data_IF_794495999870
#
_entry.id   IF_794495999870
#
_cell.length_a   1.000
_cell.length_b   1.000
_cell.length_c   1.000
_cell.angle_alpha   90.00
_cell.angle_beta   90.00
_cell.angle_gamma   90.00
#
_symmetry.space_group_name_H-M   'P 1'
#
loop_
_entity.id
_entity.type
_entity.pdbx_description
1 polymer ?
#
# COMPACT_ATOMS: atom_id res chain seq x y z
N UNK A 1 -9.31 -4.51 -3.15
CA UNK A 1 -9.40 -3.50 -3.36
C UNK A 1 -8.64 -2.48 -2.15
N UNK A 2 -7.89 -1.83 -2.73
CA UNK A 2 -7.21 -0.76 -1.42
C UNK A 2 -8.04 -0.22 -0.86
N UNK A 3 -7.83 0.42 -0.01
CA UNK A 3 -8.49 1.38 1.32
C UNK A 3 -8.41 2.84 0.73
N UNK A 4 -6.86 3.12 0.25
CA UNK A 4 -6.58 4.33 -0.38
C UNK A 4 -5.61 4.34 -1.53
N UNK A 5 -6.07 4.76 -2.53
CA UNK A 5 -5.14 4.65 -3.85
C UNK A 5 -4.66 6.46 -4.21
N UNK A 6 -3.47 6.41 -5.11
CA UNK A 6 -3.71 7.65 -5.18
C UNK A 6 -2.16 7.91 -6.12
N UNK A 7 -1.62 8.76 -6.60
CA UNK A 7 -0.70 8.94 -7.95
C UNK A 7 0.23 9.82 -6.75
N UNK A 8 2.09 9.29 -6.98
CA UNK A 8 2.73 9.99 -6.00
C UNK A 8 3.33 10.42 -7.28
N UNK A 9 4.14 11.65 -7.06
CA UNK A 9 5.26 12.67 -7.70
C UNK A 9 5.61 12.23 -8.88
N UNK A 10 6.46 10.63 -8.94
CA UNK A 10 6.91 10.09 -9.25
C UNK A 10 6.40 9.69 -10.79
N UNK A 11 4.92 9.83 -10.64
CA UNK A 11 3.71 9.04 -11.25
C UNK A 11 3.63 7.86 -11.35
N UNK A 12 3.67 7.29 -10.18
CA UNK A 12 3.59 5.80 -9.77
C UNK A 12 2.32 5.81 -9.10
N UNK A 13 2.04 4.58 -8.96
CA UNK A 13 0.54 4.35 -7.95
C UNK A 13 1.12 4.09 -6.71
N UNK A 14 0.47 4.39 -5.28
CA UNK A 14 0.48 3.96 -4.35
C UNK A 14 -0.52 3.17 -4.15
N UNK A 15 -1.17 1.71 -3.14
CA UNK A 15 -2.23 1.16 -3.01
C UNK A 15 -2.00 1.15 -1.40
N UNK A 16 -2.86 1.14 -0.74
CA UNK A 16 -2.93 1.24 0.47
C UNK A 16 -3.74 0.10 1.39
N UNK A 17 -3.86 -0.81 1.57
CA UNK A 17 -4.53 -1.40 2.72
C UNK A 17 -4.37 -1.59 3.80
N UNK A 18 -5.57 -1.16 4.69
CA UNK A 18 -5.62 -1.50 6.16
C UNK A 18 -6.23 -2.23 6.71
N UNK A 19 -6.15 -3.40 7.69
CA UNK A 19 -6.49 -4.11 8.21
C UNK A 19 -6.23 -3.98 9.71
N UNK A 20 -6.76 -4.63 10.50
CA UNK A 20 -7.10 -4.68 12.30
C UNK A 20 -6.91 -6.41 12.73
N UNK A 21 -5.95 -6.38 13.37
CA UNK A 21 -6.02 -8.33 13.77
C UNK A 21 -5.64 -7.88 14.90
N UNK A 22 -6.33 -8.79 16.16
CA UNK A 22 -6.43 -8.40 17.33
C UNK A 22 -6.28 -7.13 18.39
N UNK A 23 -7.16 -6.43 17.58
CA UNK A 23 -6.92 -4.79 17.75
C UNK A 23 -5.90 -4.01 17.71
N UNK A 24 -4.84 -5.00 16.84
CA UNK A 24 -3.44 -4.19 16.08
C UNK A 24 -4.06 -3.74 14.92
N UNK A 25 -3.84 -2.55 14.11
CA UNK A 25 -3.85 -1.85 13.12
C UNK A 25 -2.42 -2.21 12.35
N UNK A 26 -2.79 -3.15 11.00
CA UNK A 26 -1.64 -3.33 9.88
C UNK A 26 -1.88 -2.49 9.17
N UNK A 27 -1.03 -1.89 8.45
CA UNK A 27 -1.07 -1.05 7.09
C UNK A 27 -0.02 -1.57 6.31
N UNK A 28 -0.58 -1.94 5.00
CA UNK A 28 0.80 -2.35 3.78
C UNK A 28 0.25 -1.28 3.08
N UNK A 29 1.63 -0.84 1.90
CA UNK A 29 1.63 0.05 1.32
C UNK A 29 2.23 -0.56 0.15
N UNK A 30 1.61 -0.43 -0.90
CA UNK A 30 2.33 -0.73 -2.57
C UNK A 30 2.39 0.14 -3.17
N UNK A 31 3.68 0.72 -4.00
CA UNK A 31 4.09 0.81 -5.30
C UNK A 31 3.54 0.30 -6.53
N UNK A 32 3.16 0.62 -7.38
CA UNK A 32 3.35 0.30 -8.36
C UNK A 32 3.62 1.46 -9.90
N UNK A 33 3.80 0.92 -10.78
CA UNK A 33 4.62 1.78 -11.51
C UNK A 33 3.49 2.06 -12.68
N UNK A 34 3.45 2.40 -14.01
CA UNK A 34 2.82 3.07 -15.00
C UNK A 34 2.39 1.69 -15.37
N UNK A 35 2.76 1.11 -15.54
CA UNK A 35 2.83 -0.39 -16.13
C UNK A 35 2.30 -1.60 -15.44
N UNK A 36 2.17 -1.14 -13.96
CA UNK A 36 0.99 -1.91 -13.07
C UNK A 36 1.89 -3.06 -12.56
N UNK A 37 3.19 -2.78 -11.96
CA UNK A 37 4.37 -3.43 -11.64
C UNK A 37 4.66 -3.28 -10.51
N UNK A 38 4.44 -3.67 -9.71
CA UNK A 38 4.77 -3.46 -8.05
C UNK A 38 6.39 -3.46 -7.73
N UNK A 39 6.79 -2.33 -7.30
CA UNK A 39 8.04 -2.01 -7.59
C UNK A 39 8.46 -1.20 -5.54
N UNK A 40 7.74 -1.61 -4.76
CA UNK A 40 8.00 -0.87 -3.76
C UNK A 40 7.04 -1.77 -2.99
N UNK A 41 7.59 -1.87 -1.67
CA UNK A 41 6.73 -2.41 -0.64
C UNK A 41 6.65 -2.17 0.78
N UNK A 42 6.10 -1.48 1.72
CA UNK A 42 5.98 -1.33 2.94
C UNK A 42 5.35 -2.17 3.59
N UNK A 43 5.24 -2.67 5.02
CA UNK A 43 4.13 -3.27 5.97
C UNK A 43 4.92 -2.21 7.58
N UNK A 44 3.53 -1.84 8.02
CA UNK A 44 3.83 -1.61 9.57
C UNK A 44 2.74 -2.24 10.49
N UNK A 45 2.72 -2.31 11.29
CA UNK A 45 2.00 -3.62 12.65
C UNK A 45 1.65 -4.57 12.09
N UNK A 46 2.28 -5.22 11.00
CA UNK A 46 2.13 -6.70 10.76
C UNK A 46 3.41 -7.50 11.31
N UNK A 47 1.98 -8.17 11.58
CA UNK A 47 2.93 -9.70 12.36
C UNK A 47 2.73 -10.88 11.32
#
# INVERSE_FOLDING_TARGET
KPDEDFRNEKGNFELIYKTKKYGIPCERKFEVDTKSIVIGFVSNGCF
#
